data_IF_269121779461
#
_entry.id   IF_269121779461
#
_cell.length_a   1.000
_cell.length_b   1.000
_cell.length_c   1.000
_cell.angle_alpha   90.00
_cell.angle_beta   90.00
_cell.angle_gamma   90.00
#
_symmetry.space_group_name_H-M   'P 1'
#
loop_
_entity.id
_entity.type
_entity.pdbx_description
1 polymer ?
#
# COMPACT_ATOMS: atom_id res chain seq x y z
N UNK A 1 -6.73 -0.48 -17.47
CA UNK A 1 -5.61 -0.60 -16.68
C UNK A 1 -4.74 -2.03 -16.96
N UNK A 2 -3.77 -2.29 -17.27
CA UNK A 2 -3.26 -3.52 -17.89
C UNK A 2 -2.86 -3.87 -16.46
N UNK A 3 -3.27 -5.64 -16.98
CA UNK A 3 -3.15 -6.64 -15.47
C UNK A 3 -1.16 -6.28 -14.68
N UNK A 4 -0.77 -6.28 -15.95
CA UNK A 4 0.54 -6.17 -15.50
C UNK A 4 1.39 -4.99 -14.68
N UNK A 5 0.60 -3.53 -15.38
CA UNK A 5 1.14 -2.39 -14.63
C UNK A 5 0.30 -2.71 -13.11
N UNK A 6 -1.11 -2.64 -13.12
CA UNK A 6 -1.42 -3.26 -11.49
C UNK A 6 -0.44 -3.81 -10.82
N UNK A 7 -0.10 -4.92 -11.16
CA UNK A 7 0.95 -6.02 -10.24
C UNK A 7 1.77 -5.36 -10.43
N UNK A 8 2.41 -4.52 -11.17
CA UNK A 8 3.54 -3.77 -10.55
C UNK A 8 3.45 -3.18 -9.58
N UNK A 9 2.15 -1.72 -10.01
CA UNK A 9 1.57 -1.02 -8.85
C UNK A 9 2.08 -1.52 -7.03
N UNK A 10 1.07 -2.91 -7.20
CA UNK A 10 0.69 -4.25 -5.74
C UNK A 10 2.20 -4.20 -5.40
N UNK A 11 2.75 -5.17 -6.01
CA UNK A 11 4.56 -5.36 -5.90
C UNK A 11 5.03 -3.86 -4.96
N UNK A 12 5.45 -2.68 -5.78
CA UNK A 12 5.88 -1.87 -5.48
C UNK A 12 5.38 -1.30 -4.01
N UNK A 13 4.18 -1.03 -4.25
CA UNK A 13 3.29 -0.54 -2.77
C UNK A 13 4.00 -1.52 -1.52
N UNK A 14 3.56 -3.43 -1.82
CA UNK A 14 4.07 -4.04 -0.95
C UNK A 14 5.37 -3.50 -0.54
N UNK A 15 6.05 -3.39 -1.10
CA UNK A 15 7.81 -3.62 -0.75
C UNK A 15 8.28 -2.12 -0.49
N UNK A 16 7.08 -0.85 -0.36
CA UNK A 16 7.52 0.86 0.19
C UNK A 16 6.73 0.24 1.57
N UNK A 17 5.97 -0.73 1.87
CA UNK A 17 5.59 -0.65 3.15
C UNK A 17 6.11 -1.32 4.19
N UNK A 18 7.30 -2.25 3.58
CA UNK A 18 8.17 -2.99 4.31
C UNK A 18 9.50 -2.28 5.22
N UNK A 19 9.26 -0.93 4.86
CA UNK A 19 9.93 -0.31 5.86
C UNK A 19 10.10 1.42 5.60
N UNK A 20 10.01 2.52 6.32
CA UNK A 20 10.40 3.46 6.81
C UNK A 20 11.39 4.25 4.94
N UNK A 21 10.98 4.85 4.00
CA UNK A 21 11.74 5.42 3.54
C UNK A 21 12.73 6.78 4.13
N UNK A 22 13.59 7.02 3.41
CA UNK A 22 14.53 8.35 3.66
C UNK A 22 13.66 9.34 4.35
N UNK A 23 12.29 10.19 3.63
CA UNK A 23 11.95 11.24 4.11
C UNK A 23 10.83 10.75 5.20
N UNK A 24 9.98 9.52 5.41
CA UNK A 24 9.56 9.22 6.35
C UNK A 24 10.71 9.12 7.96
N UNK A 25 11.82 8.52 7.30
CA UNK A 25 13.19 8.61 8.56
C UNK A 25 13.19 9.99 9.04
N UNK A 26 13.50 10.88 8.09
CA UNK A 26 13.47 12.55 8.29
C UNK A 26 12.57 12.77 9.44
N UNK A 27 11.27 12.65 8.85
CA UNK A 27 10.31 13.33 9.98
C UNK A 27 10.29 12.49 11.47
N UNK A 28 10.89 11.69 11.77
CA UNK A 28 11.43 11.07 12.85
C UNK A 28 12.33 11.72 13.56
N UNK A 29 12.90 12.65 12.79
CA UNK A 29 14.18 12.91 12.79
C UNK A 29 14.35 14.31 14.52
N UNK A 30 14.74 13.72 15.20
CA UNK A 30 14.34 14.87 17.14
C UNK A 30 13.62 14.41 17.66
N UNK A 31 13.67 12.85 17.44
CA UNK A 31 12.59 12.08 18.34
C UNK A 31 13.66 11.24 18.82
N UNK A 32 13.87 10.76 20.03
CA UNK A 32 14.37 9.88 20.74
C UNK A 32 13.89 8.42 22.11
N UNK A 33 15.03 7.65 21.74
CA UNK A 33 13.92 6.68 22.96
C UNK A 33 12.82 5.89 22.76
N UNK A 34 11.74 5.93 23.53
CA UNK A 34 10.59 5.05 23.38
C UNK A 34 9.87 5.71 22.55
N UNK A 35 9.29 7.28 22.57
CA UNK A 35 8.84 8.23 21.64
C UNK A 35 9.13 7.93 19.89
N UNK A 36 10.71 7.83 19.88
CA UNK A 36 11.13 7.27 18.38
C UNK A 36 10.51 6.14 18.22
N UNK A 37 10.40 4.80 18.75
CA UNK A 37 10.39 3.20 18.69
C UNK A 37 8.87 3.62 18.43
N UNK A 38 7.94 4.39 19.41
CA UNK A 38 6.47 4.83 18.99
C UNK A 38 6.07 4.86 17.87
N UNK A 39 6.65 6.71 17.46
CA UNK A 39 6.40 7.58 16.11
C UNK A 39 6.77 5.96 15.11
N UNK A 40 7.71 5.60 15.11
CA UNK A 40 8.18 4.31 13.91
C UNK A 40 7.23 3.17 14.34
N UNK A 41 7.19 2.56 15.08
CA UNK A 41 6.23 1.64 15.28
C UNK A 41 4.37 2.31 14.37
N UNK A 42 3.96 3.28 14.80
CA UNK A 42 2.83 3.93 14.44
C UNK A 42 2.77 4.16 13.03
N UNK A 43 3.88 4.48 12.19
CA UNK A 43 4.12 5.44 10.99
C UNK A 43 3.93 3.97 10.11
N UNK A 44 4.79 2.91 10.88
CA UNK A 44 5.01 1.66 9.98
C UNK A 44 3.69 1.18 9.76
N UNK A 45 3.02 0.77 11.12
CA UNK A 45 1.71 0.55 10.87
C UNK A 45 0.75 1.07 9.79
N UNK A 46 0.03 2.61 10.33
CA UNK A 46 -0.08 3.33 9.11
C UNK A 46 0.17 2.92 7.28
N UNK A 47 1.64 2.63 7.19
CA UNK A 47 1.52 2.03 5.75
C UNK A 47 1.33 1.19 5.98
N UNK A 48 1.12 -0.21 6.46
CA UNK A 48 0.83 -1.29 6.25
C UNK A 48 -0.69 -1.18 5.88
N UNK A 49 -1.99 -0.64 6.51
CA UNK A 49 -3.04 -0.49 6.39
C UNK A 49 -3.20 0.35 5.51
N UNK A 50 -2.41 0.98 4.46
CA UNK A 50 -2.63 1.99 3.50
C UNK A 50 -2.50 1.11 2.70
N UNK A 51 -1.37 0.30 2.50
CA UNK A 51 -1.08 -1.13 1.42
C UNK A 51 -1.75 -1.66 1.50
N UNK A 52 -3.06 -2.34 2.49
CA UNK A 52 -3.62 -3.28 1.96
C UNK A 52 -5.16 -2.61 1.92
N UNK A 53 -5.48 -1.49 2.18
CA UNK A 53 -6.76 -0.73 1.66
C UNK A 53 -6.20 -0.11 -0.10
N UNK A 54 -4.92 -0.14 -0.47
CA UNK A 54 -4.58 -0.07 -1.74
C UNK A 54 -4.77 -1.33 -3.00
N UNK A 55 -4.62 -2.22 -1.67
CA UNK A 55 -4.47 -3.84 -2.55
C UNK A 55 -5.54 -3.85 -2.73
N UNK A 56 -6.40 -3.83 -1.55
CA UNK A 56 -8.32 -4.14 -1.36
C UNK A 56 -8.75 -3.49 -2.91
N UNK A 57 -8.47 -2.52 -3.24
CA UNK A 57 -9.26 -1.47 -3.78
C UNK A 57 -8.63 -1.99 -5.34
N UNK A 58 -7.49 -2.36 -5.47
CA UNK A 58 -7.25 -3.41 -7.01
C UNK A 58 -7.59 -4.26 -7.02
N UNK A 59 -7.82 -5.12 -6.32
CA UNK A 59 -9.12 -6.46 -6.38
C UNK A 59 -10.45 -5.98 -6.15
N UNK A 60 -10.79 -5.50 -5.84
CA UNK A 60 -12.46 -4.88 -5.93
C UNK A 60 -12.54 -4.33 -7.79
N UNK A 61 -11.57 -3.41 -8.47
CA UNK A 61 -11.93 -2.73 -9.09
C UNK A 61 -11.48 -3.91 -10.26
N UNK A 62 -10.63 -4.79 -10.16
CA UNK A 62 -10.28 -5.95 -11.27
C UNK A 62 -11.73 -6.73 -10.95
N UNK A 63 -12.16 -7.34 -9.76
CA UNK A 63 -13.51 -7.99 -10.37
C UNK A 63 -14.66 -7.21 -10.63
N UNK A 64 -14.78 -6.19 -10.83
CA UNK A 64 -15.67 -5.26 -10.93
C UNK A 64 -15.92 -5.48 -12.75
N UNK A 65 -14.33 -5.39 -12.96
CA UNK A 65 -14.20 -5.47 -14.70
C UNK A 65 -14.32 -6.72 -15.06
N UNK A 66 -14.02 -8.13 -14.22
CA UNK A 66 -14.38 -9.10 -14.82
C UNK A 66 -16.38 -9.28 -15.06
N UNK A 67 -16.42 -8.96 -13.81
CA UNK A 67 -18.04 -8.78 -14.22
C UNK A 67 -19.09 -8.24 -14.93
N UNK A 68 -18.17 -6.91 -15.58
CA UNK A 68 -18.54 -6.59 -16.26
C UNK A 68 -18.17 -7.12 -18.05
N UNK A 69 -16.70 -7.70 -18.15
CA UNK A 69 -16.51 -8.32 -19.40
C UNK A 69 -17.48 -9.50 -19.38
N UNK A 70 -18.20 -10.16 -18.25
CA UNK A 70 -18.89 -11.53 -18.37
C UNK A 70 -20.18 -10.93 -18.63
N UNK A 71 -20.74 -9.98 -18.15
CA UNK A 71 -22.29 -9.33 -18.48
C UNK A 71 -22.29 -9.27 -19.92
N UNK A 72 -21.17 -8.81 -20.72
CA UNK A 72 -21.61 -8.29 -22.35
C UNK A 72 -21.01 -9.46 -23.06
N UNK A 73 -20.70 -10.41 -22.49
CA UNK A 73 -20.50 -11.48 -23.12
C UNK A 73 -21.72 -12.77 -23.55
N UNK A 74 -22.67 -12.36 -22.51
CA UNK A 74 -24.10 -12.51 -22.78
C UNK A 74 -24.97 -12.00 -23.61
#
# INVERSE_FOLDING_TARGET
MNATASAAALSTAFKGSQSLSATEKSSLAGLEGVDLERATAQLMLQKQQEAVAFASNIIKKLNEIAMSVISNLK
#
